data_IF_444542328107
#
_entry.id   IF_444542328107
#
_cell.length_a   1.000
_cell.length_b   1.000
_cell.length_c   1.000
_cell.angle_alpha   90.00
_cell.angle_beta   90.00
_cell.angle_gamma   90.00
#
_symmetry.space_group_name_H-M   'P 1'
#
loop_
_entity.id
_entity.type
_entity.pdbx_description
1 polymer ?
#
# COMPACT_ATOMS: atom_id res chain seq x y z
N UNK A 1 -2.35 -16.39 -20.96
CA UNK A 1 -2.97 -15.14 -20.44
C UNK A 1 -2.28 -14.30 -19.95
N UNK A 2 -2.31 -13.07 -20.25
CA UNK A 2 -2.01 -11.69 -19.81
C UNK A 2 -2.57 -11.09 -18.63
N UNK A 3 -1.63 -10.61 -17.49
CA UNK A 3 -2.12 -10.41 -16.74
C UNK A 3 -1.28 -8.85 -16.38
N UNK A 4 -1.78 -7.83 -16.07
CA UNK A 4 -0.61 -6.87 -15.79
C UNK A 4 -1.09 -5.89 -14.15
N UNK A 5 -0.46 -6.47 -13.24
CA UNK A 5 -0.25 -5.92 -12.10
C UNK A 5 0.70 -4.44 -12.14
N UNK A 6 0.10 -3.40 -12.02
CA UNK A 6 1.50 -2.40 -11.48
C UNK A 6 0.79 -1.19 -10.95
N UNK A 7 1.42 -0.82 -9.77
CA UNK A 7 1.85 0.18 -8.92
C UNK A 7 2.36 1.28 -9.56
N UNK A 8 1.39 2.48 -9.88
CA UNK A 8 1.84 4.08 -10.47
C UNK A 8 1.69 4.85 -9.28
N UNK A 9 2.46 5.58 -8.82
CA UNK A 9 2.61 6.63 -7.81
C UNK A 9 2.37 8.13 -8.43
N UNK A 10 1.15 8.61 -8.41
CA UNK A 10 0.75 9.72 -8.08
C UNK A 10 1.89 10.85 -7.60
N UNK A 11 2.22 11.81 -8.14
CA UNK A 11 2.97 12.54 -6.89
C UNK A 11 2.26 12.79 -5.26
N UNK A 12 3.03 13.11 -4.38
CA UNK A 12 2.14 13.23 -3.22
C UNK A 12 1.58 15.10 -3.50
N UNK A 13 0.38 15.30 -3.42
CA UNK A 13 0.10 16.63 -3.03
C UNK A 13 0.90 17.07 -1.91
N UNK A 14 1.69 18.30 -2.32
CA UNK A 14 2.62 19.63 -1.40
C UNK A 14 1.87 19.00 0.14
N UNK A 15 1.89 18.89 1.14
CA UNK A 15 1.89 19.29 2.26
C UNK A 15 1.35 20.52 2.29
N UNK A 16 0.52 21.30 3.02
CA UNK A 16 0.42 22.93 3.33
C UNK A 16 1.72 23.51 3.62
N UNK A 17 2.60 23.21 4.06
CA UNK A 17 3.73 23.82 4.06
C UNK A 17 4.88 23.24 3.17
N UNK A 18 4.59 23.63 1.76
CA UNK A 18 5.76 23.49 0.99
C UNK A 18 5.74 24.69 -0.27
N UNK A 19 5.69 26.34 0.53
CA UNK A 19 6.29 27.40 -0.21
C UNK A 19 7.05 27.75 -0.76
N UNK A 20 8.11 26.71 -0.42
CA UNK A 20 9.34 26.63 -1.15
C UNK A 20 9.61 26.03 -2.56
N UNK A 21 8.16 25.31 -3.19
CA UNK A 21 8.40 24.46 -4.18
C UNK A 21 7.89 25.07 -5.06
N UNK A 22 6.48 26.00 -4.74
CA UNK A 22 5.86 26.63 -5.65
C UNK A 22 6.32 28.10 -5.98
N UNK A 23 7.47 28.40 -4.75
CA UNK A 23 8.25 29.59 -5.36
C UNK A 23 9.65 29.53 -6.13
N UNK A 24 9.92 27.96 -6.52
CA UNK A 24 10.88 27.45 -7.10
C UNK A 24 10.35 26.87 -8.77
N UNK A 25 9.03 27.01 -9.20
CA UNK A 25 8.51 27.67 -10.17
C UNK A 25 8.13 25.90 -10.81
N UNK A 26 8.10 24.73 -9.47
CA UNK A 26 8.16 23.37 -10.54
C UNK A 26 6.63 22.89 -10.11
N UNK A 27 6.66 22.37 -11.44
CA UNK A 27 5.56 21.65 -11.91
C UNK A 27 4.88 20.31 -10.45
N UNK A 28 3.68 19.86 -10.64
CA UNK A 28 3.57 19.35 -10.11
C UNK A 28 1.61 18.10 -10.77
N UNK A 29 1.66 17.33 -10.49
CA UNK A 29 1.09 16.18 -11.43
C UNK A 29 1.42 15.80 -12.72
N UNK A 30 0.79 15.26 -13.79
CA UNK A 30 0.80 15.23 -14.69
C UNK A 30 1.85 16.55 -15.58
N UNK A 31 1.94 17.17 -14.98
CA UNK A 31 3.16 18.87 -15.10
C UNK A 31 4.34 18.65 -14.61
N UNK A 32 4.64 17.88 -13.98
CA UNK A 32 5.46 16.80 -13.09
C UNK A 32 6.42 16.03 -14.32
N UNK A 33 7.56 16.65 -15.19
CA UNK A 33 7.88 15.62 -16.25
C UNK A 33 8.52 14.31 -15.50
N UNK A 34 8.84 14.29 -14.62
CA UNK A 34 9.28 12.90 -13.60
C UNK A 34 8.67 11.86 -13.27
N UNK A 35 7.17 13.11 -12.72
CA UNK A 35 6.15 11.95 -12.46
C UNK A 35 4.72 11.30 -13.31
N UNK A 36 4.30 12.76 -13.78
CA UNK A 36 3.67 12.22 -14.89
C UNK A 36 3.78 11.29 -15.88
N UNK A 37 5.33 11.05 -16.15
CA UNK A 37 5.59 9.92 -17.12
C UNK A 37 5.11 8.61 -17.00
N UNK A 38 5.14 8.54 -15.27
CA UNK A 38 5.53 6.83 -14.91
C UNK A 38 3.58 6.37 -15.41
N UNK A 39 2.20 7.34 -15.51
CA UNK A 39 1.47 6.90 -15.97
C UNK A 39 1.21 6.51 -17.26
N UNK A 40 1.61 7.22 -17.64
CA UNK A 40 1.75 7.27 -19.44
C UNK A 40 2.31 6.18 -20.31
N UNK A 41 3.85 5.72 -19.25
CA UNK A 41 4.63 4.41 -19.51
C UNK A 41 3.80 3.08 -19.45
N UNK A 42 2.83 3.41 -18.32
CA UNK A 42 1.63 2.18 -17.70
C UNK A 42 0.53 2.29 -18.93
N UNK A 43 -0.17 2.92 -18.98
CA UNK A 43 -0.43 3.66 -20.93
C UNK A 43 0.15 2.92 -22.04
N UNK A 44 1.38 3.27 -22.58
CA UNK A 44 1.81 2.58 -23.29
C UNK A 44 2.43 1.22 -23.64
N UNK A 45 2.79 0.30 -22.30
CA UNK A 45 2.28 -1.00 -22.05
C UNK A 45 1.34 -1.59 -22.33
N UNK A 46 0.15 -1.09 -22.10
CA UNK A 46 -1.31 -1.92 -22.45
C UNK A 46 -1.81 -1.53 -23.55
N UNK A 47 -1.08 -0.29 -24.45
CA UNK A 47 -1.89 -0.13 -25.76
C UNK A 47 -1.07 -1.54 -26.41
N UNK A 48 0.76 -1.59 -25.82
CA UNK A 48 1.46 -2.67 -26.88
C UNK A 48 1.14 -3.74 -26.78
N UNK A 49 0.57 -4.27 -25.23
CA UNK A 49 0.33 -5.55 -24.85
C UNK A 49 -0.68 -6.31 -25.12
N UNK A 50 -1.90 -4.87 -25.01
CA UNK A 50 -3.39 -5.26 -25.18
C UNK A 50 -3.67 -6.61 -24.13
N UNK A 51 -3.46 -6.09 -22.95
CA UNK A 51 -3.97 -7.65 -21.69
C UNK A 51 -5.12 -7.85 -22.37
N UNK A 52 -5.76 -8.30 -21.61
CA UNK A 52 -7.32 -9.47 -21.30
C UNK A 52 -8.03 -8.19 -20.22
N UNK A 53 -7.07 -8.22 -18.93
CA UNK A 53 -7.51 -7.39 -18.06
C UNK A 53 -6.24 -6.67 -17.50
N UNK A 54 -6.13 -5.86 -16.60
CA UNK A 54 -5.47 -5.46 -15.77
C UNK A 54 -5.64 -4.46 -14.42
N UNK A 55 -5.01 -4.85 -13.60
CA UNK A 55 -5.07 -4.13 -12.29
C UNK A 55 -4.26 -3.02 -11.88
N UNK A 56 -4.34 -1.88 -11.60
CA UNK A 56 -3.73 -0.60 -11.06
C UNK A 56 -4.17 -0.13 -9.73
N UNK A 57 -3.12 0.06 -9.20
CA UNK A 57 -3.27 0.88 -7.88
C UNK A 57 -2.58 1.98 -7.69
N UNK A 58 -3.05 3.23 -6.67
CA UNK A 58 -2.66 4.05 -6.11
C UNK A 58 -3.21 4.53 -5.05
N UNK A 59 -2.53 6.14 -3.81
CA UNK A 59 -3.30 6.50 -3.16
C UNK A 59 -4.64 7.22 -3.54
N UNK A 60 -5.33 7.13 -2.59
CA UNK A 60 -7.06 7.47 -2.69
C UNK A 60 -6.62 8.82 -2.94
N UNK A 61 -6.20 10.09 -2.45
CA UNK A 61 -5.80 10.80 -2.80
C UNK A 61 -6.10 11.71 -4.69
N UNK A 62 -5.50 10.33 -5.43
CA UNK A 62 -5.50 10.67 -6.87
C UNK A 62 -6.79 10.70 -6.98
N UNK A 63 -7.70 10.80 -6.79
CA UNK A 63 -9.21 10.74 -6.89
C UNK A 63 -9.56 12.49 -6.91
N UNK A 64 -8.79 13.56 -6.33
CA UNK A 64 -8.81 14.43 -5.96
C UNK A 64 -7.55 15.39 -6.00
N UNK A 65 -6.46 14.90 -6.48
CA UNK A 65 -5.41 15.43 -6.67
C UNK A 65 -5.85 16.23 -8.04
N UNK A 66 -5.45 17.75 -7.80
CA UNK A 66 -5.12 18.49 -9.18
C UNK A 66 -7.08 18.99 -9.31
N UNK A 67 -8.07 18.77 -8.05
CA UNK A 67 -9.21 19.10 -8.45
C UNK A 67 -9.91 17.87 -9.44
N UNK A 68 -9.31 16.85 -9.34
CA UNK A 68 -10.34 15.46 -10.15
C UNK A 68 -9.33 15.38 -11.17
N UNK A 69 -8.75 16.55 -11.92
CA UNK A 69 -8.17 16.51 -13.40
C UNK A 69 -7.08 15.55 -13.65
N UNK A 70 -6.25 14.95 -12.46
CA UNK A 70 -5.56 14.13 -13.01
C UNK A 70 -5.88 12.77 -13.00
N UNK A 71 -6.98 12.64 -12.49
CA UNK A 71 -7.67 11.12 -11.94
C UNK A 71 -8.78 11.20 -13.74
N UNK A 72 -9.06 12.41 -14.09
CA UNK A 72 -10.13 12.00 -15.44
C UNK A 72 -9.20 12.05 -16.18
N UNK A 73 -8.08 12.86 -16.33
CA UNK A 73 -6.85 11.99 -17.58
C UNK A 73 -7.03 11.01 -17.68
N UNK A 74 -6.42 9.77 -16.35
CA UNK A 74 -6.00 8.47 -16.64
C UNK A 74 -7.47 7.68 -16.91
N UNK A 75 -8.45 8.34 -16.24
CA UNK A 75 -10.08 7.63 -16.64
C UNK A 75 -9.86 7.59 -18.44
N UNK A 76 -9.80 9.08 -18.91
CA UNK A 76 -10.13 9.12 -20.26
C UNK A 76 -8.90 8.12 -21.54
N UNK A 77 -7.83 8.50 -20.84
CA UNK A 77 -7.11 7.53 -21.45
C UNK A 77 -7.29 5.86 -21.48
N UNK A 78 -7.50 5.60 -20.34
CA UNK A 78 -7.88 3.81 -20.59
C UNK A 78 -8.80 3.64 -21.33
N UNK A 79 -9.98 4.22 -21.24
CA UNK A 79 -11.20 4.29 -21.49
C UNK A 79 -11.05 4.69 -23.07
N UNK A 80 -11.32 5.80 -23.63
CA UNK A 80 -11.73 6.62 -24.82
C UNK A 80 -10.54 6.44 -25.74
N UNK A 81 -8.65 6.14 -25.23
CA UNK A 81 -7.77 6.40 -26.16
C UNK A 81 -7.54 4.70 -25.84
N UNK A 82 -7.57 3.42 -25.17
CA UNK A 82 -6.92 2.70 -25.10
C UNK A 82 -8.33 1.49 -25.03
N UNK A 83 -9.48 2.12 -24.74
CA UNK A 83 -10.74 1.12 -25.45
C UNK A 83 -11.23 -0.03 -23.97
N UNK A 84 -10.44 0.35 -22.73
CA UNK A 84 -10.69 -0.24 -21.89
C UNK A 84 -11.96 -0.23 -20.96
N UNK A 85 -12.74 -1.13 -20.68
CA UNK A 85 -13.90 -0.89 -19.47
C UNK A 85 -13.20 -1.13 -18.56
N UNK A 86 -13.29 0.39 -17.54
CA UNK A 86 -12.78 0.30 -16.49
C UNK A 86 -13.56 0.52 -15.23
N UNK A 87 -13.69 -0.44 -13.89
CA UNK A 87 -14.08 -0.23 -12.78
C UNK A 87 -12.97 0.29 -11.68
N UNK A 88 -13.45 1.08 -10.61
CA UNK A 88 -12.74 2.08 -10.25
C UNK A 88 -13.51 1.56 -7.91
N UNK A 89 -13.06 1.49 -7.65
CA UNK A 89 -13.28 1.18 -6.12
C UNK A 89 -11.97 1.75 -4.36
N UNK A 90 -11.86 2.75 -3.98
CA UNK A 90 -11.44 2.47 -2.79
C UNK A 90 -11.67 1.63 -1.73
N UNK A 91 -10.74 0.77 -1.53
CA UNK A 91 -10.53 -0.06 -0.67
C UNK A 91 -9.46 0.10 0.61
N UNK A 92 -9.97 0.20 1.48
CA UNK A 92 -8.81 0.15 2.55
C UNK A 92 -8.47 -1.05 3.28
N UNK A 93 -7.20 -1.32 3.59
CA UNK A 93 -6.63 -2.58 3.45
C UNK A 93 -6.53 -2.89 5.27
N UNK A 94 -7.21 -1.79 6.21
CA UNK A 94 -7.99 -2.29 7.67
C UNK A 94 -8.87 -3.81 7.18
N UNK A 95 -9.33 -3.94 5.87
CA UNK A 95 -10.15 -4.98 6.30
C UNK A 95 -9.28 -6.38 6.07
N UNK A 96 -8.25 -6.14 5.92
CA UNK A 96 -7.44 -7.50 5.74
C UNK A 96 -6.01 -7.86 6.37
N UNK A 97 -5.39 -6.43 6.56
CA UNK A 97 -4.03 -6.21 7.74
C UNK A 97 -4.75 -5.02 8.59
N UNK A 98 -3.57 -5.61 9.64
CA UNK A 98 -3.83 -4.37 11.30
C UNK A 98 -3.62 -2.79 11.00
N UNK A 99 -3.56 -2.04 9.74
CA UNK A 99 -3.36 -1.06 9.13
C UNK A 99 -4.60 -0.10 8.28
N UNK A 100 -4.73 0.98 8.82
CA UNK A 100 -5.14 1.97 7.48
C UNK A 100 -4.64 2.55 6.71
N UNK A 101 -5.22 1.76 5.46
CA UNK A 101 -3.96 2.03 4.03
C UNK A 101 -5.08 2.16 3.05
N UNK A 102 -5.98 3.31 2.66
CA UNK A 102 -6.72 3.55 1.62
C UNK A 102 -6.08 4.32 0.27
N UNK A 103 -6.45 2.78 -0.60
CA UNK A 103 -5.81 2.54 -1.94
C UNK A 103 -7.36 2.91 -2.83
N UNK A 104 -6.94 3.73 -4.19
CA UNK A 104 -8.44 3.56 -5.35
C UNK A 104 -7.13 2.05 -6.10
N UNK A 105 -8.02 1.48 -5.99
CA UNK A 105 -8.00 0.32 -7.34
C UNK A 105 -8.88 0.43 -8.63
N UNK A 106 -8.17 0.35 -9.61
CA UNK A 106 -8.45 0.41 -10.93
C UNK A 106 -8.37 -0.72 -11.84
N UNK A 107 -9.69 -1.41 -12.11
CA UNK A 107 -9.90 -2.75 -12.58
C UNK A 107 -10.04 -2.65 -14.28
N UNK A 108 -9.51 -2.98 -14.99
CA UNK A 108 -9.84 -2.70 -16.84
C UNK A 108 -9.88 -4.21 -17.20
N UNK A 109 -10.93 -4.29 -17.85
CA UNK A 109 -11.28 -5.20 -19.04
C UNK A 109 -11.16 -4.33 -20.66
N UNK A 110 -10.64 -5.50 -21.51
CA UNK A 110 -10.28 -5.50 -22.82
C UNK A 110 -12.09 -5.37 -23.56
N UNK A 111 -12.82 -6.04 -22.92
CA UNK A 111 -14.08 -6.67 -23.24
C UNK A 111 -14.89 -6.55 -22.15
N UNK A 112 -16.39 -6.07 -22.22
CA UNK A 112 -17.10 -6.14 -21.39
C UNK A 112 -17.51 -7.49 -21.09
N UNK A 113 -16.84 -7.62 -19.21
CA UNK A 113 -16.85 -8.83 -18.37
C UNK A 113 -17.52 -8.87 -17.36
N UNK A 114 -18.97 -7.80 -17.45
CA UNK A 114 -20.28 -7.97 -16.51
C UNK A 114 -19.61 -7.56 -15.00
N UNK A 115 -17.90 -7.44 -14.60
CA UNK A 115 -17.98 -7.12 -13.77
C UNK A 115 -18.37 -6.14 -12.74
N UNK A 116 -18.40 -6.68 -11.54
CA UNK A 116 -18.84 -5.73 -10.14
C UNK A 116 -18.40 -5.90 -8.76
N UNK A 117 -18.20 -4.78 -8.29
CA UNK A 117 -17.39 -4.87 -7.23
C UNK A 117 -18.50 -5.31 -5.85
N UNK A 118 -19.47 -5.40 -6.04
CA UNK A 118 -20.49 -6.10 -5.36
C UNK A 118 -20.28 -7.46 -5.23
N UNK A 119 -19.65 -8.22 -5.62
CA UNK A 119 -19.26 -9.48 -5.42
C UNK A 119 -17.96 -9.53 -4.86
N UNK A 120 -16.95 -8.18 -4.16
CA UNK A 120 -15.80 -8.74 -3.50
C UNK A 120 -15.94 -8.67 -2.04
N UNK A 121 -15.88 -9.81 -1.60
CA UNK A 121 -16.55 -9.87 0.01
C UNK A 121 -15.14 -9.45 1.14
N UNK A 122 -15.90 -8.00 1.90
CA UNK A 122 -14.42 -8.03 2.29
C UNK A 122 -14.99 -7.85 3.81
N UNK A 123 -13.70 -8.58 4.76
CA UNK A 123 -13.50 -8.99 5.87
C UNK A 123 -14.18 -7.88 6.69
N UNK A 124 -14.52 -8.33 8.47
CA UNK A 124 -14.84 -6.98 8.82
C UNK A 124 -13.68 -6.19 9.25
N UNK A 125 -13.79 -4.46 9.11
CA UNK A 125 -12.81 -3.88 9.10
C UNK A 125 -12.30 -3.73 10.58
N UNK A 126 -10.81 -3.69 10.59
CA UNK A 126 -10.60 -3.79 12.07
C UNK A 126 -10.18 -5.33 12.88
N UNK A 127 -10.54 -5.80 12.18
CA UNK A 127 -11.09 -7.22 13.35
C UNK A 127 -9.51 -8.04 13.29
N UNK A 128 -8.75 -7.87 12.78
CA UNK A 128 -6.81 -8.28 12.89
C UNK A 128 -6.74 -7.17 13.37
N UNK A 129 -6.05 -7.34 14.32
CA UNK A 129 -5.02 -6.04 15.26
C UNK A 129 -3.33 -6.37 15.22
N UNK A 130 -2.75 -5.28 15.42
CA UNK A 130 -1.58 -5.45 15.22
C UNK A 130 -0.38 -6.51 15.79
N UNK A 131 -0.98 -7.01 17.08
CA UNK A 131 -0.68 -8.76 17.70
C UNK A 131 -0.30 -9.60 16.58
N UNK A 132 -1.05 -10.04 15.61
CA UNK A 132 -1.01 -10.53 14.58
C UNK A 132 0.49 -10.53 13.97
N UNK A 133 0.76 -9.37 13.44
CA UNK A 133 2.40 -9.28 13.15
C UNK A 133 3.59 -8.75 14.07
N UNK A 134 3.30 -8.90 15.49
CA UNK A 134 4.43 -8.11 15.95
C UNK A 134 4.92 -9.57 16.33
N UNK A 135 6.65 -9.11 16.50
CA UNK A 135 7.18 -10.56 17.67
C UNK A 135 6.57 -10.92 18.61
N UNK A 136 6.92 -12.30 18.50
CA UNK A 136 6.18 -13.11 19.61
C UNK A 136 7.58 -13.18 21.01
N UNK A 137 6.88 -12.58 21.97
CA UNK A 137 7.84 -12.21 22.78
C UNK A 137 7.49 -13.38 24.26
N UNK A 138 6.57 -14.44 23.86
CA UNK A 138 6.54 -15.67 24.60
C UNK A 138 7.21 -16.69 24.36
N UNK A 139 7.78 -16.35 23.68
CA UNK A 139 8.41 -17.74 22.83
C UNK A 139 8.17 -18.66 21.58
N UNK A 140 6.78 -18.04 20.89
CA UNK A 140 6.42 -18.92 19.67
C UNK A 140 6.77 -18.21 19.07
N UNK A 141 7.64 -17.25 18.82
CA UNK A 141 8.33 -16.44 17.66
C UNK A 141 9.24 -17.55 16.69
N UNK A 142 9.01 -17.27 15.44
CA UNK A 142 9.33 -18.66 14.98
C UNK A 142 10.71 -18.24 14.20
N UNK A 143 11.62 -19.73 14.76
CA UNK A 143 13.26 -18.87 14.25
C UNK A 143 13.04 -18.86 12.10
N UNK A 144 13.42 -18.29 11.86
CA UNK A 144 13.84 -17.93 10.62
C UNK A 144 15.58 -17.72 10.23
N UNK A 145 16.26 -18.67 9.65
CA UNK A 145 17.36 -18.44 9.34
C UNK A 145 17.97 -17.17 9.02
N UNK A 146 16.89 -16.65 8.29
CA UNK A 146 17.85 -15.42 7.09
C UNK A 146 16.98 -14.36 7.53
N UNK A 147 16.79 -14.51 8.86
CA UNK A 147 16.76 -13.14 9.72
C UNK A 147 17.51 -13.23 11.07
N UNK A 148 18.28 -14.45 11.21
CA UNK A 148 18.54 -14.57 12.50
C UNK A 148 19.83 -13.30 12.67
N UNK A 149 19.44 -13.03 14.11
CA UNK A 149 20.18 -12.07 15.29
C UNK A 149 19.86 -10.64 14.36
N UNK A 150 18.55 -10.40 13.71
CA UNK A 150 18.56 -9.00 12.80
C UNK A 150 17.81 -8.55 13.54
N UNK A 151 16.15 -8.99 13.93
CA UNK A 151 15.30 -7.82 14.79
C UNK A 151 14.99 -8.51 15.67
N UNK A 152 14.94 -10.25 16.30
CA UNK A 152 14.95 -10.68 17.47
C UNK A 152 15.73 -11.52 18.04
N UNK A 153 15.83 -11.09 19.10
CA UNK A 153 16.83 -12.09 19.78
C UNK A 153 15.96 -13.14 20.39
N UNK A 154 16.37 -14.81 20.20
CA UNK A 154 15.29 -15.84 20.88
C UNK A 154 16.03 -16.51 21.89
N UNK A 155 16.85 -16.12 22.17
CA UNK A 155 17.40 -16.51 23.33
C UNK A 155 16.69 -15.50 24.95
N UNK A 156 16.60 -14.06 24.33
CA UNK A 156 16.23 -13.15 25.35
C UNK A 156 14.73 -12.65 24.82
N UNK A 157 14.01 -13.69 24.42
CA UNK A 157 12.44 -13.54 23.90
C UNK A 157 11.96 -12.20 23.57
N UNK A 158 12.97 -10.78 22.79
CA UNK A 158 12.61 -9.75 22.66
C UNK A 158 13.35 -9.16 21.63
N UNK A 159 12.49 -8.39 20.50
CA UNK A 159 12.80 -7.41 19.59
C UNK A 159 14.19 -6.39 19.88
N UNK A 160 15.56 -6.81 19.13
CA UNK A 160 16.75 -5.89 18.94
C UNK A 160 16.03 -4.43 19.65
N UNK A 161 17.46 -3.97 20.75
CA UNK A 161 17.04 -2.66 20.92
C UNK A 161 17.27 -2.01 20.10
N UNK A 162 18.14 -2.26 18.95
CA UNK A 162 18.72 -0.63 18.42
C UNK A 162 16.91 -0.11 17.15
N UNK A 163 15.48 -0.68 17.53
CA UNK A 163 14.14 -0.29 17.36
C UNK A 163 13.93 0.54 18.48
N UNK A 164 13.90 0.02 19.52
CA UNK A 164 13.81 1.28 20.74
C UNK A 164 14.30 2.81 20.41
N UNK A 165 13.42 3.51 20.21
CA UNK A 165 14.12 5.37 20.31
C UNK A 165 14.59 5.66 21.58
N UNK A 166 16.04 6.27 21.04
CA UNK A 166 16.65 7.15 22.39
C UNK A 166 16.02 8.05 22.84
N UNK A 167 16.28 8.67 24.36
CA UNK A 167 15.76 9.96 24.52
C UNK A 167 15.59 11.02 23.63
N UNK A 168 16.75 11.52 23.33
CA UNK A 168 16.56 12.66 22.17
C UNK A 168 15.31 12.45 21.43
N UNK A 169 15.83 11.53 20.46
CA UNK A 169 14.27 11.48 19.30
C UNK A 169 13.21 11.48 19.68
N UNK A 170 12.87 10.43 20.74
CA UNK A 170 11.68 10.02 21.83
C UNK A 170 10.82 11.74 22.24
N UNK A 171 11.72 12.44 22.69
CA UNK A 171 11.30 14.01 23.07
C UNK A 171 11.15 15.01 22.06
N UNK A 172 11.85 14.63 21.08
CA UNK A 172 11.50 15.57 19.68
C UNK A 172 10.55 15.33 19.53
N UNK A 173 9.90 14.25 19.26
CA UNK A 173 8.60 13.66 18.76
C UNK A 173 7.50 14.13 19.66
N UNK A 174 7.67 13.97 21.16
CA UNK A 174 6.69 14.68 21.60
C UNK A 174 6.87 16.37 22.13
N UNK A 175 7.13 17.08 21.70
CA UNK A 175 7.66 18.32 21.94
C UNK A 175 7.12 19.00 20.02
N UNK A 176 7.04 18.34 19.47
CA UNK A 176 6.76 18.58 17.70
C UNK A 176 5.50 18.12 18.14
N UNK A 177 4.94 16.98 18.71
CA UNK A 177 3.31 16.42 18.78
C UNK A 177 2.87 18.04 19.50
N UNK A 178 3.30 18.37 21.16
CA UNK A 178 2.70 19.36 21.49
C UNK A 178 2.81 20.75 20.87
N UNK A 179 3.62 21.06 20.14
CA UNK A 179 3.58 22.26 19.03
C UNK A 179 2.74 22.22 18.47
N UNK A 180 2.17 20.94 17.89
CA UNK A 180 1.28 21.19 16.50
C UNK A 180 0.11 20.93 17.25
N UNK A 181 -0.17 20.52 18.49
CA UNK A 181 -1.39 20.44 19.15
C UNK A 181 -2.04 22.10 19.15
N UNK A 182 -1.30 22.27 20.06
CA UNK A 182 -1.33 24.06 20.33
C UNK A 182 -1.98 24.92 19.41
N UNK A 183 -1.21 24.41 17.95
CA UNK A 183 -1.91 25.43 16.78
C UNK A 183 -2.90 24.63 16.21
N UNK A 184 -3.84 23.36 16.63
CA UNK A 184 -4.96 23.04 16.41
C UNK A 184 -4.91 22.30 15.32
N UNK A 185 -3.49 21.83 14.77
CA UNK A 185 -3.29 20.77 13.52
C UNK A 185 -3.40 19.27 14.32
N UNK A 186 -3.37 18.41 13.92
CA UNK A 186 -3.14 16.90 14.59
C UNK A 186 -1.94 16.17 13.72
N UNK A 187 -0.96 17.07 13.88
CA UNK A 187 0.25 16.61 13.21
C UNK A 187 0.80 15.68 14.79
N UNK A 188 1.41 14.26 14.56
CA UNK A 188 2.02 13.84 15.48
C UNK A 188 2.73 12.02 15.45
N UNK A 189 2.90 11.60 16.31
CA UNK A 189 3.18 10.16 16.09
C UNK A 189 2.17 8.97 16.72
N UNK A 190 1.90 8.53 16.01
CA UNK A 190 0.98 7.24 16.13
C UNK A 190 1.41 6.25 17.13
N UNK A 191 1.38 6.14 18.67
CA UNK A 191 1.86 5.61 19.37
C UNK A 191 0.77 4.28 19.30
N UNK A 192 0.69 3.37 19.67
CA UNK A 192 -0.31 1.80 19.47
C UNK A 192 0.40 0.50 20.71
N UNK A 193 -0.52 -0.43 20.40
CA UNK A 193 -0.13 -1.82 21.03
C UNK A 193 -0.73 -2.73 20.03
N UNK A 194 -0.93 -3.96 20.57
CA UNK A 194 -0.80 -4.63 20.30
C UNK A 194 -2.45 -5.21 19.49
N UNK A 195 -3.22 -4.39 20.56
CA UNK A 195 -4.58 -4.20 20.34
C UNK A 195 -5.33 -3.37 19.45
N UNK A 196 -4.61 -3.06 18.66
CA UNK A 196 -4.99 -1.51 17.89
C UNK A 196 -4.27 -2.13 16.52
N UNK A 197 -5.14 -1.14 15.52
CA UNK A 197 -4.56 -0.89 14.32
C UNK A 197 -3.75 0.00 13.87
N UNK A 198 -2.60 0.18 12.90
CA UNK A 198 -1.79 1.32 12.86
C UNK A 198 -2.35 1.96 11.74
N UNK A 199 -2.01 3.29 11.70
CA UNK A 199 -1.51 3.95 10.11
C UNK A 199 -1.11 3.36 8.98
N UNK A 200 -1.28 4.22 8.36
CA UNK A 200 -0.29 3.90 6.89
C UNK A 200 1.07 3.94 6.81
N UNK A 201 1.39 2.52 7.10
CA UNK A 201 3.33 2.40 6.95
C UNK A 201 3.73 3.27 5.53
N UNK A 202 4.46 4.05 5.54
CA UNK A 202 4.80 5.40 4.74
C UNK A 202 6.58 5.28 4.22
N UNK A 203 6.63 5.11 2.96
CA UNK A 203 8.26 5.17 2.61
C UNK A 203 9.05 6.10 3.29
N UNK A 204 8.58 6.69 4.24
CA UNK A 204 9.17 7.87 4.99
C UNK A 204 9.78 7.13 6.23
N UNK A 205 8.91 5.79 6.75
CA UNK A 205 9.08 5.86 7.48
C UNK A 205 10.76 5.07 8.34
N UNK A 206 11.39 4.95 7.45
CA UNK A 206 13.23 4.53 7.58
C UNK A 206 13.63 6.04 8.35
N UNK A 207 12.94 7.10 8.12
CA UNK A 207 13.35 8.01 8.59
C UNK A 207 13.48 8.11 10.51
N UNK A 208 12.05 8.80 10.83
CA UNK A 208 11.88 8.85 12.15
C UNK A 208 10.93 7.44 12.80
N UNK A 209 10.31 7.17 11.97
CA UNK A 209 9.51 5.59 12.18
C UNK A 209 7.73 6.45 13.15
N UNK A 210 7.55 7.64 13.05
CA UNK A 210 6.76 8.25 13.56
C UNK A 210 5.59 7.99 13.31
N UNK A 211 4.96 7.45 12.62
CA UNK A 211 3.27 7.16 11.97
C UNK A 211 2.95 5.38 12.72
N UNK A 212 3.93 4.45 13.68
CA UNK A 212 3.71 3.42 14.52
C UNK A 212 4.78 3.48 14.89
N UNK A 213 4.45 3.82 16.07
CA UNK A 213 5.61 3.29 17.18
C UNK A 213 4.45 2.35 18.41
N UNK A 214 5.34 1.41 18.58
CA UNK A 214 4.82 0.29 19.54
C UNK A 214 5.23 0.35 21.27
N UNK A 215 4.16 0.64 22.00
CA UNK A 215 4.64 1.19 23.53
C UNK A 215 5.15 -0.17 23.68
N UNK A 216 5.89 0.25 24.62
CA UNK A 216 6.66 -0.69 25.40
C UNK A 216 6.39 -0.45 27.35
N UNK A 217 6.60 -1.28 27.96
CA UNK A 217 6.80 -1.64 29.24
C UNK A 217 8.03 -0.35 30.12
N UNK A 218 7.49 0.39 30.84
CA UNK A 218 8.56 0.88 31.08
C UNK A 218 9.93 1.50 30.39
N UNK A 219 9.77 1.77 29.28
CA UNK A 219 11.05 2.18 27.95
C UNK A 219 10.21 3.24 27.03
N UNK A 220 11.01 3.30 26.37
CA UNK A 220 10.64 4.24 25.07
C UNK A 220 9.71 3.64 24.15
N UNK A 221 8.87 4.17 23.39
CA UNK A 221 8.71 3.21 22.43
C UNK A 221 9.59 2.97 20.96
N UNK A 222 9.39 1.86 20.43
CA UNK A 222 9.42 1.02 19.30
C UNK A 222 9.16 1.48 17.76
N UNK A 223 10.18 1.33 16.84
CA UNK A 223 9.93 1.22 15.38
C UNK A 223 9.18 -0.22 15.34
N UNK A 224 8.31 -0.60 14.32
CA UNK A 224 8.15 -1.88 13.96
C UNK A 224 9.71 -2.39 13.33
N UNK A 225 9.98 -3.63 13.35
CA UNK A 225 11.48 -4.35 12.63
C UNK A 225 10.78 -4.26 11.37
N UNK A 226 11.92 -4.57 10.58
CA UNK A 226 11.53 -4.67 8.64
C UNK A 226 11.14 -6.28 8.96
N UNK A 227 10.66 -6.96 9.66
CA UNK A 227 10.28 -8.24 9.48
C UNK A 227 8.39 -8.25 10.15
N UNK A 228 8.06 -7.12 10.80
CA UNK A 228 7.49 -6.66 10.87
C UNK A 228 6.26 -5.80 10.00
N UNK A 229 6.78 -4.67 9.48
CA UNK A 229 6.64 -4.27 8.32
C UNK A 229 6.28 -5.01 7.03
N UNK A 230 7.03 -6.63 7.09
CA UNK A 230 6.55 -7.43 6.19
C UNK A 230 5.14 -7.82 6.59
N UNK A 231 5.18 -8.50 7.53
CA UNK A 231 3.87 -9.03 7.68
C UNK A 231 2.98 -8.29 7.68
N UNK A 232 3.09 -7.08 8.09
CA UNK A 232 1.88 -5.67 8.34
C UNK A 232 1.83 -5.53 6.78
N UNK A 233 2.05 -6.15 6.06
CA UNK A 233 1.68 -5.74 4.44
C UNK A 233 1.77 -6.76 3.91
N UNK A 234 1.15 -8.50 4.31
CA UNK A 234 0.54 -9.39 4.03
C UNK A 234 1.71 -10.24 3.85
N UNK A 235 2.62 -10.02 3.57
CA UNK A 235 4.01 -11.38 3.49
C UNK A 235 4.36 -12.08 4.08
N UNK A 236 4.13 -13.22 3.42
CA UNK A 236 4.96 -14.61 4.50
C UNK A 236 6.56 -14.48 4.88
N UNK A 237 6.32 -14.94 6.34
CA UNK A 237 7.73 -15.36 6.41
C UNK A 237 8.26 -15.80 5.77
N UNK A 238 8.34 -16.41 4.74
CA UNK A 238 9.15 -17.18 3.92
C UNK A 238 9.61 -15.61 3.05
N UNK A 239 9.13 -14.68 2.68
CA UNK A 239 10.30 -13.63 2.29
C UNK A 239 11.29 -13.38 2.62
N UNK A 240 11.94 -13.37 2.24
CA UNK A 240 13.61 -12.88 2.19
C UNK A 240 13.73 -11.50 2.08
N UNK A 241 14.32 -10.63 3.61
CA UNK A 241 14.75 -9.34 3.20
C UNK A 241 16.08 -9.54 2.89
N UNK A 242 16.65 -8.91 2.09
CA UNK A 242 17.73 -9.48 1.36
C UNK A 242 18.44 -7.57 1.23
N UNK A 243 18.11 -6.57 1.82
CA UNK A 243 18.29 -5.25 1.32
C UNK A 243 18.48 -4.99 2.92
N UNK A 244 18.93 -3.57 3.14
CA UNK A 244 19.16 -2.82 4.48
C UNK A 244 18.00 -2.41 5.18
N UNK A 245 17.80 -2.48 6.48
CA UNK A 245 16.41 -1.81 7.27
C UNK A 245 16.15 -0.68 6.11
N UNK A 246 16.63 0.32 6.25
CA UNK A 246 16.41 1.89 5.81
C UNK A 246 16.23 1.48 4.49
N UNK A 247 16.21 0.46 3.61
CA UNK A 247 15.55 0.12 1.91
C UNK A 247 14.32 -0.88 2.20
N UNK A 248 14.79 -1.42 3.15
CA UNK A 248 13.61 -2.79 3.23
C UNK A 248 12.23 -1.50 4.00
N UNK A 249 12.73 -0.48 4.84
CA UNK A 249 11.11 0.46 5.22
C UNK A 249 10.74 1.35 4.15
N UNK A 250 11.74 1.57 3.25
CA UNK A 250 11.58 2.48 1.44
C UNK A 250 10.57 1.20 0.79
N UNK A 251 10.98 0.12 1.08
CA UNK A 251 10.02 -0.82 -0.28
C UNK A 251 8.59 -1.08 0.50
N UNK A 252 9.17 -1.63 1.48
CA UNK A 252 7.29 -1.95 2.17
C UNK A 252 6.35 -0.97 2.11
N UNK A 253 7.31 0.35 2.53
CA UNK A 253 6.11 1.40 2.85
C UNK A 253 5.66 1.48 1.22
N UNK A 254 6.36 1.72 0.82
CA UNK A 254 5.73 1.72 -1.07
C UNK A 254 5.27 0.50 -1.90
N UNK A 255 4.95 -0.35 -0.97
CA UNK A 255 4.47 -2.01 -1.08
C UNK A 255 2.51 -1.80 -1.29
N UNK A 256 2.44 -2.87 -1.99
CA UNK A 256 0.67 -3.09 -1.69
C UNK A 256 0.38 -3.86 -0.64
N UNK A 257 -0.59 -3.66 0.05
CA UNK A 257 -1.12 -4.81 1.15
C UNK A 257 -1.14 -6.25 0.01
N UNK A 258 -1.01 -7.00 -0.10
CA UNK A 258 -0.98 -8.33 -0.36
C UNK A 258 -2.56 -8.86 -0.60
N UNK A 259 -3.28 -9.16 0.72
CA UNK A 259 -4.55 -9.94 0.49
C UNK A 259 -5.47 -8.97 -0.03
N UNK A 260 -5.16 -7.63 -0.12
CA UNK A 260 -6.22 -6.54 -0.87
C UNK A 260 -6.31 -7.35 -2.51
N UNK A 261 -4.67 -7.14 -2.76
CA UNK A 261 -4.42 -7.65 -4.19
C UNK A 261 -4.64 -8.92 -4.65
N UNK A 262 -4.79 -10.12 -3.94
CA UNK A 262 -5.19 -10.89 -4.14
C UNK A 262 -6.45 -11.60 -4.14
N UNK A 263 -7.48 -10.74 -3.36
CA UNK A 263 -8.72 -10.81 -2.99
C UNK A 263 -9.34 -10.26 -4.49
N UNK A 264 -8.65 -9.10 -4.86
CA UNK A 264 -9.28 -8.39 -5.71
C UNK A 264 -8.74 -9.08 -7.37
N UNK A 265 -7.59 -9.53 -7.41
CA UNK A 265 -7.40 -10.48 -8.59
C UNK A 265 -7.95 -12.04 -8.78
N UNK A 266 -8.37 -12.47 -7.18
CA UNK A 266 -9.15 -13.44 -7.53
C UNK A 266 -11.02 -13.22 -8.13
N UNK A 267 -11.12 -12.06 -7.69
CA UNK A 267 -12.51 -11.89 -8.04
C UNK A 267 -12.50 -11.78 -9.58
N UNK A 268 -11.44 -11.12 -10.49
CA UNK A 268 -11.18 -10.36 -11.47
C UNK A 268 -11.20 -11.61 -12.54
N UNK A 269 -10.52 -12.73 -11.89
CA UNK A 269 -10.35 -14.30 -12.89
C UNK A 269 -11.56 -15.04 -12.42
N UNK A 270 -12.62 -14.50 -12.09
CA UNK A 270 -13.90 -15.56 -12.30
C UNK A 270 -14.53 -14.54 -13.59
N UNK A 271 -14.63 -13.69 -14.05
CA UNK A 271 -15.07 -12.83 -14.82
C UNK A 271 -14.30 -12.90 -16.23
N UNK A 272 -12.80 -13.45 -16.26
CA UNK A 272 -12.05 -13.88 -17.27
C UNK A 272 -12.45 -15.29 -17.80
N UNK A 273 -12.64 -16.01 -16.60
CA UNK A 273 -12.98 -17.85 -16.83
C UNK A 273 -14.30 -17.08 -17.55
N UNK A 274 -15.27 -16.80 -17.23
CA UNK A 274 -16.84 -16.61 -17.84
C UNK A 274 -16.61 -16.29 -19.56
N UNK A 275 -15.84 -15.57 -19.85
CA UNK A 275 -15.65 -14.89 -20.94
C UNK A 275 -14.98 -15.84 -21.63
N UNK A 276 -14.04 -16.94 -21.55
CA UNK A 276 -13.56 -18.02 -22.17
C UNK A 276 -14.63 -19.65 -22.58
N UNK A 277 -15.75 -19.43 -21.38
CA UNK A 277 -16.86 -20.31 -21.71
C UNK A 277 -17.68 -20.03 -22.52
N UNK A 278 -18.12 -19.00 -22.48
CA UNK A 278 -19.37 -18.48 -23.41
C UNK A 278 -18.40 -17.97 -25.01
N UNK A 279 -17.17 -17.38 -24.82
CA UNK A 279 -17.21 -17.98 -26.44
C UNK A 279 -16.81 -19.13 -27.10
N UNK A 280 -16.37 -20.46 -26.28
CA UNK A 280 -16.37 -21.56 -26.42
C UNK A 280 -17.75 -22.27 -27.05
N UNK A 281 -18.88 -22.06 -26.57
CA UNK A 281 -20.31 -21.95 -26.49
C UNK A 281 -20.79 -21.74 -28.12
N UNK A 282 -19.93 -20.09 -28.33
CA UNK A 282 -20.53 -19.29 -29.45
C UNK A 282 -19.76 -20.02 -30.64
N UNK A 283 -18.68 -20.47 -30.46
CA UNK A 283 -17.56 -20.87 -31.62
C UNK A 283 -18.53 -22.64 -32.05
N UNK A 284 -18.80 -23.10 -31.17
CA UNK A 284 -19.97 -24.17 -31.30
C UNK A 284 -21.20 -24.03 -32.14
N UNK A 285 -21.77 -22.80 -31.53
CA UNK A 285 -23.16 -22.66 -32.35
C UNK A 285 -23.33 -22.19 -33.56
N UNK A 286 -21.66 -21.41 -34.05
CA UNK A 286 -21.87 -21.46 -35.53
C UNK A 286 -20.79 -22.41 -36.62
N UNK A 287 -20.77 -23.24 -35.85
CA UNK A 287 -20.05 -24.60 -36.87
C UNK A 287 -21.16 -25.83 -36.91
N UNK A 288 -22.42 -25.37 -36.32
CA UNK A 288 -23.62 -26.31 -36.53
C UNK A 288 -24.64 -25.30 -37.21
#
# INVERSE_FOLDING_TARGET
MTFCLRVFRASRSPSPESPKKNALGRKHGFADETQGTLFFDVARIIKEKQPRAFLLENVKNLLSHDKGRTFDVIKRTLTEELGYHIHCRVIDAAHFVPQHRERILIVGFREPAGFDWAALQLPEKGAIKLSSILHKIDGTEPLLPWDEGRYFDHAKKRVIGKYTLSDHPWNYLQNYAAKHRAKGNGFGFGLVTGKDISRTLSARYHKDGSEILIKQARKNPRRLTPRECARLMGLPDAFKIVVSDTRAYQQFGNCVAVPVIKAVAELMLQFIKEEDSQLSFTNLAVAA
#
